data_IF_512064045875
#
_entry.id   IF_512064045875
#
_cell.length_a   1.000
_cell.length_b   1.000
_cell.length_c   1.000
_cell.angle_alpha   90.00
_cell.angle_beta   90.00
_cell.angle_gamma   90.00
#
_symmetry.space_group_name_H-M   'P 1'
#
loop_
_entity.id
_entity.type
_entity.pdbx_description
1 polymer ?
#
# COMPACT_ATOMS: atom_id res chain seq x y z
N UNK A 1 -8.10 2.29 -23.34
CA UNK A 1 -8.75 3.69 -22.77
C UNK A 1 -9.59 3.15 -21.90
N UNK A 2 -9.52 3.34 -20.87
CA UNK A 2 -10.97 2.81 -19.88
C UNK A 2 -11.24 4.21 -19.23
N UNK A 3 -12.69 4.81 -19.77
CA UNK A 3 -12.86 6.02 -18.85
C UNK A 3 -13.20 5.79 -17.56
N UNK A 4 -11.97 6.59 -16.88
CA UNK A 4 -12.40 6.83 -15.77
C UNK A 4 -13.77 7.19 -14.71
N UNK A 5 -14.48 6.38 -14.35
CA UNK A 5 -16.11 6.85 -13.11
C UNK A 5 -15.44 8.25 -12.53
N UNK A 6 -16.94 9.18 -12.81
CA UNK A 6 -16.39 10.56 -12.59
C UNK A 6 -16.41 10.87 -11.26
N UNK A 7 -15.61 11.40 -10.60
CA UNK A 7 -15.07 11.74 -9.24
C UNK A 7 -16.08 11.81 -7.95
N UNK A 8 -17.17 12.23 -8.42
CA UNK A 8 -18.35 12.32 -7.52
C UNK A 8 -18.68 10.74 -7.29
N UNK A 9 -18.64 9.84 -8.29
CA UNK A 9 -18.46 8.01 -8.19
C UNK A 9 -18.10 7.66 -7.34
N UNK A 10 -16.61 8.33 -7.60
CA UNK A 10 -15.19 7.19 -6.97
C UNK A 10 -15.54 7.82 -5.34
N UNK A 11 -15.69 9.18 -4.84
CA UNK A 11 -16.06 9.20 -3.73
C UNK A 11 -17.28 8.59 -2.94
N UNK A 12 -18.21 8.62 -3.61
CA UNK A 12 -19.32 7.65 -2.81
C UNK A 12 -19.29 5.97 -3.03
N UNK A 13 -18.24 5.42 -3.81
CA UNK A 13 -17.91 3.77 -3.77
C UNK A 13 -16.65 3.89 -3.05
N UNK A 14 -15.82 5.08 -2.31
CA UNK A 14 -14.69 5.04 -1.23
C UNK A 14 -15.46 5.01 0.13
N UNK A 15 -16.63 5.58 0.20
CA UNK A 15 -17.37 5.75 1.19
C UNK A 15 -18.46 4.51 1.46
N UNK A 16 -19.02 3.73 0.71
CA UNK A 16 -19.56 2.50 0.17
C UNK A 16 -18.40 1.36 0.81
N UNK A 17 -17.85 1.42 0.28
CA UNK A 17 -16.18 0.36 1.19
C UNK A 17 -15.80 0.74 2.26
N UNK A 18 -15.73 1.49 2.91
CA UNK A 18 -15.48 2.47 4.56
C UNK A 18 -16.59 1.76 5.42
N UNK A 19 -17.59 2.35 4.53
CA UNK A 19 -19.12 1.42 5.61
C UNK A 19 -19.72 -0.02 5.51
N UNK A 20 -18.38 -0.69 4.66
CA UNK A 20 -18.62 -2.63 4.45
C UNK A 20 -17.25 -2.84 5.61
N UNK A 21 -16.33 -2.36 6.01
CA UNK A 21 -15.20 -2.93 6.02
C UNK A 21 -13.79 -3.29 5.12
N UNK A 22 -14.69 -2.87 3.68
CA UNK A 22 -13.37 -3.44 2.62
C UNK A 22 -12.43 -2.65 2.36
N UNK A 23 -11.49 -3.16 2.94
CA UNK A 23 -10.61 -2.24 2.20
C UNK A 23 -10.46 -1.49 0.95
N UNK A 24 -10.47 -0.46 1.51
CA UNK A 24 -10.44 0.91 0.03
C UNK A 24 -9.39 0.07 -1.03
N UNK A 25 -9.66 -0.21 -2.19
CA UNK A 25 -9.03 -0.75 -3.08
C UNK A 25 -8.39 -0.26 -3.38
N UNK A 26 -6.76 -0.24 -2.40
CA UNK A 26 -5.75 0.47 -2.37
C UNK A 26 -4.31 -0.28 -2.82
N UNK A 27 -3.94 -0.05 -3.90
CA UNK A 27 -2.69 -0.34 -4.55
C UNK A 27 -1.39 -1.08 -3.48
N UNK A 28 -1.90 -2.16 -3.90
CA UNK A 28 -0.48 -2.55 -2.71
C UNK A 28 1.00 -1.47 -3.73
N UNK A 29 1.47 -1.24 -2.95
CA UNK A 29 3.01 -0.19 -4.13
C UNK A 29 4.16 0.06 -2.99
N UNK A 30 5.08 -0.71 -4.20
CA UNK A 30 6.72 -0.42 -3.38
C UNK A 30 6.52 0.76 -3.51
N UNK A 31 7.01 1.71 -2.81
CA UNK A 31 7.22 3.20 -2.96
C UNK A 31 8.83 3.58 -2.82
N UNK A 32 9.79 2.63 -2.41
CA UNK A 32 11.21 2.90 -1.89
C UNK A 32 11.37 1.55 -1.47
N UNK A 33 13.00 1.37 -2.56
CA UNK A 33 13.62 0.04 -2.13
C UNK A 33 15.22 0.43 -1.89
N UNK A 34 15.67 -0.01 -1.07
CA UNK A 34 16.92 -0.01 -0.90
C UNK A 34 17.30 -1.36 -0.52
N UNK A 35 18.59 -1.73 -1.53
CA UNK A 35 19.39 -2.75 -1.91
C UNK A 35 20.36 -2.26 -0.24
N UNK A 36 20.76 -3.67 0.68
CA UNK A 36 21.81 -3.78 1.51
C UNK A 36 22.57 -5.02 1.19
N UNK A 37 22.13 -5.65 0.20
CA UNK A 37 23.53 -6.77 0.34
C UNK A 37 22.65 -7.75 -0.91
N UNK A 38 23.68 -8.75 -1.59
CA UNK A 38 22.64 -10.06 -2.19
C UNK A 38 21.85 -10.39 -1.73
N UNK A 39 20.74 -10.10 -2.10
CA UNK A 39 19.37 -10.77 -1.89
C UNK A 39 18.43 -10.24 -0.53
N UNK A 40 18.79 -9.28 -0.46
CA UNK A 40 18.42 -8.40 0.90
C UNK A 40 17.98 -6.79 0.65
N UNK A 41 17.29 -6.36 0.77
CA UNK A 41 16.67 -4.76 0.77
C UNK A 41 15.74 -4.81 1.97
N UNK A 42 15.84 -3.02 2.10
CA UNK A 42 14.24 -2.41 3.11
C UNK A 42 13.48 -2.07 1.04
N UNK A 43 12.04 -2.53 2.07
CA UNK A 43 11.12 -1.76 1.08
C UNK A 43 10.25 -1.16 2.29
N UNK A 44 9.84 0.11 1.17
CA UNK A 44 8.81 0.72 1.61
C UNK A 44 7.64 0.62 0.84
N UNK A 45 6.30 0.11 1.68
CA UNK A 45 5.32 -0.42 1.07
C UNK A 45 3.64 0.73 1.51
N UNK A 46 3.39 1.42 0.33
CA UNK A 46 1.72 1.58 1.07
C UNK A 46 0.62 0.75 0.28
N UNK A 47 0.04 0.18 1.44
CA UNK A 47 -0.99 -0.71 1.70
C UNK A 47 -2.37 -0.48 2.63
N UNK A 48 -3.13 0.11 2.10
CA UNK A 48 -4.64 -0.25 2.76
C UNK A 48 -4.51 1.50 3.59
N UNK A 49 -3.77 2.46 3.11
CA UNK A 49 -3.94 3.83 4.07
C UNK A 49 -2.62 3.73 4.71
N UNK A 50 -1.70 2.44 5.27
CA UNK A 50 -0.16 2.72 5.85
C UNK A 50 0.62 2.57 4.55
N UNK A 51 1.70 3.24 5.36
CA UNK A 51 3.15 2.90 4.64
C UNK A 51 3.87 1.53 5.91
N UNK A 52 4.86 0.94 5.31
CA UNK A 52 4.96 -0.50 6.21
C UNK A 52 6.83 -0.02 5.74
N UNK A 53 7.41 -0.35 6.82
CA UNK A 53 8.76 -0.92 6.78
C UNK A 53 8.94 -2.40 6.80
N UNK A 54 9.09 -2.68 5.63
CA UNK A 54 9.74 -4.48 5.08
C UNK A 54 11.25 -4.61 5.14
N UNK A 55 11.62 -5.65 6.01
CA UNK A 55 12.87 -6.30 5.38
C UNK A 55 12.70 -7.56 4.40
N UNK A 56 13.53 -7.44 3.29
CA UNK A 56 13.61 -8.50 2.56
C UNK A 56 14.38 -9.76 2.35
N UNK A 57 14.34 -10.46 2.48
CA UNK A 57 15.74 -11.37 1.92
C UNK A 57 15.34 -12.62 1.44
N UNK A 58 16.25 -13.86 0.99
CA UNK A 58 15.73 -15.29 0.48
C UNK A 58 14.83 -15.96 1.60
N UNK A 59 15.30 -15.52 2.53
CA UNK A 59 14.49 -16.17 3.70
C UNK A 59 13.14 -15.52 4.16
N UNK A 60 12.62 -15.07 3.04
CA UNK A 60 11.18 -14.04 3.19
C UNK A 60 11.16 -12.87 3.40
N UNK A 61 9.92 -12.45 4.02
CA UNK A 61 9.34 -11.16 4.31
C UNK A 61 9.71 -10.75 5.73
N UNK A 62 10.01 -9.72 6.21
CA UNK A 62 9.68 -9.37 8.04
C UNK A 62 9.33 -7.77 7.78
N UNK A 63 8.18 -7.60 8.61
CA UNK A 63 7.68 -6.04 9.01
C UNK A 63 8.53 -6.04 10.16
N UNK A 64 9.07 -4.62 9.67
CA UNK A 64 9.93 -4.15 10.76
C UNK A 64 9.55 -2.36 11.53
N UNK A 65 8.76 -1.44 10.75
CA UNK A 65 7.64 -1.16 11.48
C UNK A 65 6.47 -0.48 10.26
N UNK A 66 5.75 0.90 10.51
CA UNK A 66 4.45 0.75 10.16
C UNK A 66 4.03 2.18 10.82
N UNK A 67 3.25 3.08 9.88
CA UNK A 67 2.53 3.75 9.80
C UNK A 67 1.35 4.03 9.10
N UNK A 68 0.47 5.25 9.49
CA UNK A 68 -0.62 5.92 8.96
C UNK A 68 0.17 6.79 8.07
N UNK A 69 -0.53 6.39 6.76
CA UNK A 69 -0.11 8.15 5.41
C UNK A 69 -1.47 8.77 5.71
N UNK A 70 -0.83 10.03 6.15
CA UNK A 70 -1.96 11.27 6.45
C UNK A 70 -2.07 11.30 4.32
N UNK A 71 -3.24 11.83 4.67
CA UNK A 71 -3.77 11.96 3.14
C UNK A 71 -3.05 13.12 2.72
#
# INVERSE_FOLDING_TARGET
MSAGLPARWQAGLARLRAGLGLPAGGDLRVVQALPLGPGTRLLVVDFGGRRLLIGQSRAGLARLADTEVAP
#
